data_IF_558452489222
#
_entry.id   IF_558452489222
#
_cell.length_a   1.000
_cell.length_b   1.000
_cell.length_c   1.000
_cell.angle_alpha   90.00
_cell.angle_beta   90.00
_cell.angle_gamma   90.00
#
_symmetry.space_group_name_H-M   'P 1'
#
loop_
_entity.id
_entity.type
_entity.pdbx_description
1 polymer ?
#
# COMPACT_ATOMS: atom_id res chain seq x y z
N UNK A 1 21.34 -16.48 3.75
CA UNK A 1 21.00 -15.32 3.43
C UNK A 1 20.10 -14.60 3.84
N UNK A 2 19.73 -13.59 3.71
CA UNK A 2 19.15 -12.95 5.03
C UNK A 2 17.51 -13.00 5.66
N UNK A 3 18.30 -13.64 6.81
CA UNK A 3 17.05 -14.31 7.90
C UNK A 3 16.64 -12.70 8.42
N UNK A 4 16.95 -11.80 8.28
CA UNK A 4 16.18 -10.78 9.18
C UNK A 4 15.31 -10.18 8.66
N UNK A 5 15.71 -9.60 7.14
CA UNK A 5 14.66 -9.65 6.33
C UNK A 5 13.40 -10.26 5.73
N UNK A 6 13.46 -11.47 5.85
CA UNK A 6 12.53 -12.43 5.87
C UNK A 6 11.30 -12.66 7.18
N UNK A 7 12.25 -12.87 7.99
CA UNK A 7 11.26 -12.33 9.56
C UNK A 7 10.39 -10.95 9.49
N UNK A 8 11.15 -10.31 8.79
CA UNK A 8 10.60 -8.43 8.87
C UNK A 8 9.51 -9.03 7.62
N UNK A 9 9.60 -9.24 6.41
CA UNK A 9 8.50 -10.03 5.48
C UNK A 9 7.50 -10.87 6.50
N UNK A 10 7.60 -11.74 6.99
CA UNK A 10 6.98 -12.62 7.33
C UNK A 10 6.14 -11.94 8.36
N UNK A 11 6.77 -11.31 9.50
CA UNK A 11 5.73 -10.04 10.44
C UNK A 11 5.16 -9.28 9.65
N UNK A 12 5.14 -8.22 8.74
CA UNK A 12 4.44 -7.50 8.03
C UNK A 12 3.32 -8.04 7.48
N UNK A 13 3.84 -9.49 6.93
CA UNK A 13 2.55 -10.14 6.11
C UNK A 13 1.57 -10.74 7.34
N UNK A 14 1.70 -11.03 8.63
CA UNK A 14 1.01 -11.47 9.52
C UNK A 14 0.34 -10.63 10.31
N UNK A 15 0.84 -9.46 10.39
CA UNK A 15 -0.06 -7.86 10.60
C UNK A 15 -0.70 -7.59 9.82
N UNK A 16 -0.22 -7.15 8.37
CA UNK A 16 -0.95 -6.65 7.52
C UNK A 16 -2.46 -7.89 6.97
N UNK A 17 -2.08 -9.39 7.03
CA UNK A 17 -2.67 -10.30 6.36
C UNK A 17 -3.66 -11.20 7.37
N UNK A 18 -2.98 -10.96 8.34
CA UNK A 18 -3.62 -11.72 9.74
C UNK A 18 -4.90 -11.15 10.60
N UNK A 19 -5.32 -9.70 10.22
CA UNK A 19 -6.54 -9.14 10.61
C UNK A 19 -7.65 -9.43 9.54
N UNK A 20 -9.06 -9.52 10.22
CA UNK A 20 -10.29 -10.27 9.83
C UNK A 20 -10.58 -8.42 9.12
N UNK A 21 -9.39 -7.13 9.33
CA UNK A 21 -9.91 -6.09 9.21
C UNK A 21 -8.88 -5.14 7.84
N UNK A 22 -7.93 -5.99 7.88
CA UNK A 22 -6.90 -4.81 6.52
C UNK A 22 -7.50 -5.77 5.14
N UNK A 23 -7.60 -6.36 5.37
CA UNK A 23 -7.64 -7.36 3.62
C UNK A 23 -9.50 -8.40 3.74
N UNK A 24 -9.96 -8.12 4.75
CA UNK A 24 -11.17 -8.90 5.32
C UNK A 24 -11.74 -9.60 3.86
N UNK A 25 -12.00 -9.01 3.09
CA UNK A 25 -12.19 -9.17 1.66
C UNK A 25 -11.64 -9.43 0.42
N UNK A 26 -10.55 -10.20 0.41
CA UNK A 26 -9.33 -9.97 -0.89
C UNK A 26 -10.21 -10.37 -2.43
N UNK A 27 -11.60 -10.71 -2.48
CA UNK A 27 -12.15 -10.36 -3.60
C UNK A 27 -12.57 -9.41 -3.95
N UNK A 28 -12.56 -8.00 -2.61
CA UNK A 28 -13.22 -6.96 -3.29
C UNK A 28 -12.08 -5.75 -3.58
N UNK A 29 -11.10 -6.06 -2.31
CA UNK A 29 -9.84 -5.24 -2.32
C UNK A 29 -9.41 -4.76 -3.59
N UNK A 30 -8.46 -5.60 -4.19
CA UNK A 30 -7.96 -5.86 -5.94
C UNK A 30 -9.09 -4.94 -6.94
N UNK A 31 -10.03 -5.58 -7.21
CA UNK A 31 -11.42 -5.07 -8.05
C UNK A 31 -11.15 -3.52 -7.86
N UNK A 32 -11.62 -3.63 -6.42
CA UNK A 32 -11.37 -2.01 -5.77
C UNK A 32 -10.40 -1.25 -6.73
N UNK A 33 -9.34 -1.38 -6.00
CA UNK A 33 -7.65 -0.85 -6.91
C UNK A 33 -7.35 -0.71 -8.08
N UNK A 34 -8.42 -1.62 -8.48
CA UNK A 34 -7.81 -1.65 -10.39
C UNK A 34 -9.16 -0.63 -10.78
N UNK A 35 -10.21 -0.34 -10.41
CA UNK A 35 -11.04 0.82 -10.72
C UNK A 35 -10.67 2.35 -9.73
N UNK A 36 -10.18 2.11 -9.08
CA UNK A 36 -9.39 3.31 -8.59
C UNK A 36 -8.35 3.61 -9.40
N UNK A 37 -7.67 3.10 -9.94
CA UNK A 37 -6.33 3.05 -10.97
C UNK A 37 -7.22 3.86 -12.25
N UNK A 38 -8.45 3.55 -12.32
CA UNK A 38 -9.01 4.52 -13.69
C UNK A 38 -9.14 5.99 -13.42
N UNK A 39 -8.52 6.44 -12.48
CA UNK A 39 -8.47 7.84 -12.21
C UNK A 39 -10.37 8.47 -11.41
N UNK A 40 -11.44 7.40 -11.43
CA UNK A 40 -12.46 8.03 -11.40
C UNK A 40 -13.15 7.60 -10.09
N UNK A 41 -13.88 8.38 -9.22
CA UNK A 41 -14.66 8.01 -8.19
C UNK A 41 -15.49 6.37 -8.13
N UNK A 42 -15.39 5.12 -7.45
CA UNK A 42 -15.86 3.96 -7.76
C UNK A 42 -17.19 3.84 -7.18
N UNK A 43 -18.20 3.20 -7.67
CA UNK A 43 -19.83 3.12 -6.70
C UNK A 43 -19.94 1.58 -6.20
N UNK A 44 -20.69 1.56 -5.77
CA UNK A 44 -21.17 -0.16 -5.33
C UNK A 44 -21.18 -0.99 -6.20
N UNK A 45 -22.18 -0.31 -7.37
CA UNK A 45 -22.60 -0.92 -8.43
C UNK A 45 -21.56 -1.39 -9.51
N UNK A 46 -20.80 -0.42 -9.11
CA UNK A 46 -19.63 -0.63 -10.16
C UNK A 46 -18.66 -2.00 -9.76
N UNK A 47 -18.48 -1.55 -8.48
CA UNK A 47 -17.72 -2.75 -7.13
C UNK A 47 -18.53 -4.62 -7.69
N UNK A 48 -20.17 -4.21 -7.37
CA UNK A 48 -20.74 -5.33 -7.32
C UNK A 48 -20.51 -5.85 -8.48
N UNK A 49 -20.55 -5.02 -9.67
CA UNK A 49 -20.28 -5.80 -11.40
C UNK A 49 -19.15 -6.52 -11.37
N UNK A 50 -18.59 -6.21 -10.84
CA UNK A 50 -16.76 -6.22 -11.38
C UNK A 50 -16.51 -7.61 -10.18
N UNK A 51 -16.95 -7.59 -8.77
CA UNK A 51 -16.74 -9.20 -8.23
C UNK A 51 -17.91 -9.74 -8.44
N UNK A 52 -18.99 -9.84 -9.29
CA UNK A 52 -20.00 -10.59 -9.72
C UNK A 52 -20.96 -11.15 -8.13
N UNK A 53 -21.10 -9.66 -7.28
CA UNK A 53 -22.08 -10.23 -5.75
C UNK A 53 -22.64 -8.44 -6.08
N UNK A 54 -23.55 -8.67 -4.96
CA UNK A 54 -24.64 -7.82 -4.99
C UNK A 54 -24.44 -6.53 -3.97
N UNK A 55 -25.07 -5.71 -4.93
CA UNK A 55 -24.36 -4.03 -4.17
C UNK A 55 -24.35 -4.55 -2.42
N UNK A 56 -25.24 -4.73 -1.47
CA UNK A 56 -25.39 -5.21 -0.38
C UNK A 56 -24.36 -5.73 -0.37
N UNK A 57 -24.12 -6.89 -0.69
CA UNK A 57 -23.25 -8.05 -0.04
C UNK A 57 -21.27 -6.66 -0.10
N UNK A 58 -21.23 -5.99 -1.22
CA UNK A 58 -20.09 -4.89 -1.36
C UNK A 58 -20.58 -3.43 -0.19
N UNK A 59 -21.59 -3.77 0.01
CA UNK A 59 -21.46 -2.69 1.66
C UNK A 59 -21.57 -3.16 2.76
N UNK A 60 -21.72 -4.36 2.81
CA UNK A 60 -21.75 -5.22 4.15
C UNK A 60 -19.87 -5.32 4.43
N UNK A 61 -19.22 -5.70 2.97
CA UNK A 61 -17.51 -5.72 3.14
C UNK A 61 -17.35 -4.37 3.29
N UNK A 62 -17.37 -3.25 2.59
CA UNK A 62 -17.06 -1.99 2.82
C UNK A 62 -16.92 -1.73 4.33
N UNK A 63 -18.01 -2.14 4.93
CA UNK A 63 -18.07 -1.56 6.28
C UNK A 63 -17.38 -2.00 7.17
N UNK A 64 -16.04 -3.21 6.85
CA UNK A 64 -15.55 -3.59 7.69
C UNK A 64 -13.94 -3.20 7.05
N UNK A 65 -13.86 -1.60 6.13
CA UNK A 65 -12.74 -1.11 5.89
C UNK A 65 -12.65 -0.03 6.51
N UNK A 66 -12.62 0.49 7.49
CA UNK A 66 -13.17 1.22 7.98
C UNK A 66 -11.88 2.50 7.58
N UNK A 67 -10.71 2.49 6.63
CA UNK A 67 -10.11 3.41 6.22
C UNK A 67 -10.29 3.71 4.41
N UNK A 68 -11.34 3.41 4.34
CA UNK A 68 -12.01 3.86 2.96
C UNK A 68 -12.33 5.02 2.68
N UNK A 69 -11.96 6.04 1.76
CA UNK A 69 -12.28 7.03 1.36
C UNK A 69 -13.29 7.29 0.64
N UNK A 70 -14.15 8.06 0.95
CA UNK A 70 -15.67 8.68 0.09
C UNK A 70 -15.76 9.69 -0.42
N UNK A 71 -16.26 10.66 -1.31
CA UNK A 71 -16.66 11.59 -1.91
C UNK A 71 -18.08 12.18 -1.16
N UNK A 72 -18.25 13.46 -1.09
CA UNK A 72 -19.67 14.14 -0.86
C UNK A 72 -20.62 13.12 -1.33
N UNK A 73 -20.79 12.37 -2.44
CA UNK A 73 -21.73 11.61 -2.63
C UNK A 73 -21.93 10.07 -2.23
N UNK A 74 -20.79 9.98 -1.62
CA UNK A 74 -20.68 8.66 -1.13
C UNK A 74 -19.99 7.38 -1.94
N UNK A 75 -19.51 8.08 -3.02
CA UNK A 75 -18.82 7.14 -4.01
C UNK A 75 -17.22 7.27 -3.19
N UNK A 76 -16.39 6.16 -3.27
CA UNK A 76 -15.23 5.23 -3.23
C UNK A 76 -13.99 6.25 -3.93
N UNK A 77 -13.31 6.88 -2.95
CA UNK A 77 -12.29 7.81 -4.12
C UNK A 77 -10.71 7.04 -3.23
N UNK A 78 -10.67 6.38 -2.44
CA UNK A 78 -9.32 5.87 -1.90
C UNK A 78 -9.89 4.50 -1.11
N UNK A 79 -8.69 3.66 -0.85
CA UNK A 79 -8.18 2.40 -0.47
C UNK A 79 -7.02 2.10 -0.37
N UNK A 80 -5.96 2.44 -0.13
CA UNK A 80 -4.80 2.44 -0.12
C UNK A 80 -4.02 3.57 -1.26
N UNK A 81 -4.71 3.35 -2.34
CA UNK A 81 -4.83 4.10 -3.77
C UNK A 81 -6.02 5.32 -4.01
N UNK A 82 -5.76 6.66 -3.74
CA UNK A 82 -6.69 7.53 -3.65
C UNK A 82 -6.20 8.86 -4.67
N UNK A 83 -7.57 9.19 -4.94
CA UNK A 83 -7.80 10.61 -5.59
C UNK A 83 -7.50 11.89 -4.77
N UNK A 84 -7.29 11.99 -3.18
CA UNK A 84 -7.19 12.77 -2.61
C UNK A 84 -5.68 12.92 -2.54
N UNK A 85 -5.16 13.95 -2.47
CA UNK A 85 -3.69 14.46 -2.69
C UNK A 85 -3.13 14.27 -1.24
N UNK A 86 -1.98 13.24 -1.19
CA UNK A 86 -0.77 12.97 -0.64
C UNK A 86 0.05 13.41 -0.99
N UNK A 87 1.29 13.08 0.10
CA UNK A 87 2.41 13.40 -0.07
C UNK A 87 3.09 12.13 -1.24
N UNK A 88 2.31 11.12 -1.39
CA UNK A 88 3.06 9.95 -2.21
C UNK A 88 2.47 9.71 -3.87
N UNK A 89 2.59 11.22 -4.69
CA UNK A 89 2.33 11.02 -5.79
C UNK A 89 2.48 9.53 -6.68
N UNK A 90 1.22 9.42 -7.32
CA UNK A 90 1.47 8.13 -7.94
C UNK A 90 0.91 8.19 -9.46
N UNK A 91 1.48 7.78 -10.70
CA UNK A 91 0.80 8.11 -11.75
C UNK A 91 1.01 7.00 -12.73
N UNK A 92 -0.44 6.27 -12.58
CA UNK A 92 -0.72 5.11 -13.85
C UNK A 92 -1.52 5.14 -14.99
N UNK A 93 -0.92 4.96 -15.77
CA UNK A 93 -1.54 4.66 -17.02
C UNK A 93 -2.09 6.29 -17.46
N UNK A 94 -1.46 7.40 -17.15
CA UNK A 94 -1.47 8.91 -17.38
C UNK A 94 -2.23 9.17 -16.59
N UNK A 95 -2.95 8.82 -15.40
CA UNK A 95 -3.54 9.37 -14.42
C UNK A 95 -2.92 9.84 -13.36
N UNK A 96 -3.20 10.99 -12.82
CA UNK A 96 -2.16 11.05 -11.62
C UNK A 96 -2.96 11.03 -10.30
N UNK A 97 -2.69 10.16 -9.71
CA UNK A 97 -3.16 9.17 -8.82
C UNK A 97 -2.12 9.56 -7.18
N UNK A 98 -2.92 9.32 -5.63
CA UNK A 98 -2.01 9.18 -4.54
C UNK A 98 -1.94 7.70 -4.10
N UNK A 99 -0.86 7.68 -3.10
CA UNK A 99 -1.12 6.59 -1.86
C UNK A 99 -1.10 6.61 -0.53
N UNK A 100 -1.65 6.11 0.24
CA UNK A 100 -1.57 6.68 2.14
C UNK A 100 -0.12 6.14 1.99
N UNK A 101 0.73 5.59 1.70
CA UNK A 101 2.17 5.22 2.32
C UNK A 101 3.13 5.43 1.64
N UNK A 102 4.65 5.43 1.77
CA UNK A 102 5.67 4.98 0.71
C UNK A 102 5.73 3.30 0.24
N UNK A 103 5.65 2.38 1.00
CA UNK A 103 5.17 1.32 0.69
C UNK A 103 4.35 0.56 -0.18
N UNK A 104 3.03 1.48 -0.55
CA UNK A 104 2.08 1.60 -1.24
C UNK A 104 2.51 1.70 -2.50
N UNK A 105 3.40 2.38 -2.72
CA UNK A 105 3.45 2.79 -4.05
C UNK A 105 4.67 1.69 -4.77
N UNK A 106 5.35 0.99 -4.26
CA UNK A 106 6.15 0.13 -4.25
C UNK A 106 5.12 -1.66 -4.79
N UNK A 107 4.19 -1.36 -4.18
CA UNK A 107 3.20 -2.78 -3.83
C UNK A 107 2.38 -2.50 -4.98
N UNK A 108 1.53 -1.37 -5.36
CA UNK A 108 0.25 -1.30 -6.27
C UNK A 108 0.86 -1.91 -7.69
N UNK A 109 1.97 -1.23 -8.19
CA UNK A 109 2.10 -1.97 -9.42
C UNK A 109 1.99 -3.03 -9.73
N UNK A 110 2.50 -3.95 -8.85
CA UNK A 110 2.67 -5.41 -9.19
C UNK A 110 1.12 -5.71 -8.77
N UNK A 111 0.45 -5.50 -7.87
CA UNK A 111 -1.10 -5.36 -7.70
C UNK A 111 -1.77 -5.69 -9.14
N UNK A 112 -1.75 -4.21 -9.68
CA UNK A 112 -2.19 -3.78 -10.60
C UNK A 112 -2.08 -4.15 -12.14
N UNK A 113 -0.76 -4.89 -12.20
CA UNK A 113 -0.30 -5.85 -13.42
C UNK A 113 0.18 -3.94 -14.08
N UNK A 114 0.74 -2.81 -13.81
CA UNK A 114 1.20 -1.85 -14.28
C UNK A 114 2.04 -0.77 -13.82
N UNK A 115 2.90 -0.08 -14.54
CA UNK A 115 4.11 0.88 -14.55
C UNK A 115 3.73 1.64 -13.79
N UNK A 116 4.21 2.34 -12.43
CA UNK A 116 3.85 3.88 -12.38
C UNK A 116 4.98 4.64 -12.16
N UNK A 117 4.85 6.08 -12.12
CA UNK A 117 5.74 7.13 -11.64
C UNK A 117 5.30 7.22 -10.29
N UNK A 118 6.73 7.47 -9.60
CA UNK A 118 6.36 7.86 -8.03
C UNK A 118 6.70 9.37 -7.84
N UNK A 119 6.64 9.82 -7.22
CA UNK A 119 7.05 11.14 -6.94
C UNK A 119 6.69 11.40 -5.07
N UNK A 120 7.66 11.51 -4.33
CA UNK A 120 7.10 11.92 -2.80
C UNK A 120 8.47 12.77 -2.07
N UNK A 121 8.09 13.60 -1.32
CA UNK A 121 9.37 14.43 -0.57
C UNK A 121 9.85 12.89 0.71
N UNK A 122 11.01 13.45 0.59
CA UNK A 122 11.94 13.07 1.69
C UNK A 122 11.01 13.46 2.91
N UNK A 123 11.01 12.47 3.81
CA UNK A 123 10.28 13.23 4.96
C UNK A 123 11.05 14.28 5.82
N UNK A 124 12.14 14.23 6.41
CA UNK A 124 12.80 14.93 6.74
C UNK A 124 13.02 16.55 6.06
N UNK A 125 13.45 16.37 4.98
CA UNK A 125 14.04 17.52 4.10
C UNK A 125 13.10 17.88 2.73
N UNK A 126 11.96 17.19 3.14
CA UNK A 126 11.50 17.83 1.28
C UNK A 126 12.22 17.68 0.67
N UNK A 127 13.34 16.98 0.19
CA UNK A 127 14.06 16.86 -0.92
C UNK A 127 13.01 15.80 -1.87
N UNK A 128 12.62 16.11 -3.24
CA UNK A 128 12.04 15.16 -4.12
C UNK A 128 12.79 13.51 -3.70
N UNK A 129 12.26 12.64 -4.27
CA UNK A 129 12.33 11.45 -4.23
C UNK A 129 11.76 10.46 -5.70
N UNK A 130 12.19 10.39 -6.29
CA UNK A 130 11.29 9.66 -7.95
C UNK A 130 11.95 8.54 -7.68
N UNK A 131 11.12 7.71 -8.74
CA UNK A 131 11.11 6.34 -9.04
C UNK A 131 10.18 5.98 -9.97
N UNK A 132 10.56 4.69 -10.91
CA UNK A 132 9.45 4.18 -11.80
C UNK A 132 9.64 3.12 -10.95
N UNK A 133 8.77 1.95 -10.90
CA UNK A 133 8.14 1.12 -9.97
C UNK A 133 7.02 0.23 -11.33
N UNK A 134 7.71 -1.22 -11.28
CA UNK A 134 7.22 -1.70 -12.06
C UNK A 134 6.41 -3.10 -11.40
N UNK A 135 5.81 -4.29 -12.46
CA UNK A 135 5.26 -5.06 -11.25
C UNK A 135 6.45 -6.30 -11.25
N UNK A 136 7.98 -5.94 -11.92
CA UNK A 136 8.83 -6.84 -11.62
C UNK A 136 9.77 -6.41 -10.89
N UNK A 137 10.15 -5.03 -10.90
CA UNK A 137 11.15 -4.25 -10.59
C UNK A 137 11.10 -2.10 -9.85
N UNK A 138 11.97 -1.49 -9.49
CA UNK A 138 12.29 -0.44 -9.17
C UNK A 138 13.34 0.21 -10.24
N UNK A 139 12.79 1.28 -10.96
CA UNK A 139 14.36 1.45 -11.74
C UNK A 139 14.25 2.96 -11.59
N UNK A 140 15.34 4.10 -11.91
CA UNK A 140 15.30 5.56 -12.13
C UNK A 140 15.18 6.00 -10.72
N UNK A 141 15.30 5.16 -9.38
CA UNK A 141 15.41 6.00 -8.21
C UNK A 141 16.46 7.06 -7.92
N UNK A 142 15.87 8.16 -7.55
CA UNK A 142 16.44 9.62 -7.09
C UNK A 142 16.35 9.93 -6.28
N UNK A 143 17.04 10.74 -5.32
CA UNK A 143 18.06 9.96 -4.95
C UNK A 143 18.42 8.52 -4.73
N UNK A 144 19.73 7.92 -5.57
CA UNK A 144 19.78 6.40 -5.41
C UNK A 144 19.87 5.86 -3.89
N UNK A 145 20.53 6.32 -3.30
CA UNK A 145 20.28 6.03 -1.66
C UNK A 145 19.57 6.30 -0.73
N UNK A 146 17.72 6.38 -1.19
CA UNK A 146 17.12 7.14 -0.54
C UNK A 146 15.83 5.37 -0.13
N UNK A 147 15.68 5.37 0.94
CA UNK A 147 15.31 4.45 1.98
C UNK A 147 13.21 4.76 2.25
N UNK A 148 13.21 4.01 3.01
CA UNK A 148 11.76 3.40 3.38
C UNK A 148 11.61 3.14 4.97
N UNK A 149 11.22 3.99 5.55
CA UNK A 149 10.77 3.15 6.57
C UNK A 149 9.60 2.50 7.14
N UNK A 150 10.07 1.54 7.96
CA UNK A 150 9.44 -0.26 8.23
C UNK A 150 8.67 0.00 9.41
N UNK A 151 7.46 0.13 9.85
CA UNK A 151 6.77 -0.27 11.30
C UNK A 151 6.27 -2.08 11.45
N UNK A 152 6.55 -2.46 12.36
CA UNK A 152 5.54 -4.03 12.29
C UNK A 152 4.96 -3.49 13.48
N UNK A 153 3.49 -3.29 13.45
CA UNK A 153 2.66 -3.11 14.26
C UNK A 153 1.79 -4.16 15.17
N UNK A 154 1.53 -4.10 16.57
CA UNK A 154 1.65 -5.22 17.17
C UNK A 154 0.20 -5.32 17.13
N UNK A 155 -0.31 -4.17 16.71
CA UNK A 155 -2.28 -4.08 16.63
C UNK A 155 -2.35 -3.43 15.60
N UNK A 156 -3.39 -3.93 14.77
CA UNK A 156 -3.86 -3.33 13.58
C UNK A 156 -5.28 -2.39 13.63
N UNK A 157 -5.35 -1.98 14.32
CA UNK A 157 -7.46 -1.74 14.47
C UNK A 157 -7.27 -0.38 13.33
N UNK A 158 -6.38 0.13 12.78
CA UNK A 158 -6.34 0.61 11.51
C UNK A 158 -5.04 0.51 10.91
N UNK A 159 -5.05 0.50 9.62
CA UNK A 159 -4.28 -0.12 8.29
C UNK A 159 -3.58 1.63 8.22
N UNK A 160 -4.07 2.75 8.40
CA UNK A 160 -3.46 3.93 8.22
C UNK A 160 -3.01 4.41 9.49
N UNK A 161 -3.61 3.74 10.52
CA UNK A 161 -3.30 5.12 11.69
C UNK A 161 -1.86 4.48 12.41
N UNK A 162 -1.89 2.83 12.01
CA UNK A 162 -0.97 1.58 12.85
C UNK A 162 0.10 1.72 11.78
N UNK A 163 0.29 1.62 10.72
CA UNK A 163 1.18 1.52 9.74
C UNK A 163 1.18 2.67 8.50
N UNK A 164 0.22 2.95 7.92
CA UNK A 164 0.51 4.05 6.36
C UNK A 164 1.55 5.52 7.19
N UNK A 165 0.87 6.03 8.17
CA UNK A 165 1.27 7.06 8.67
C UNK A 165 2.88 7.15 9.26
N UNK A 166 3.32 5.90 9.93
CA UNK A 166 5.40 5.65 9.87
C UNK A 166 5.84 5.59 8.66
N UNK A 167 5.34 5.24 7.06
CA UNK A 167 5.68 4.36 6.57
C UNK A 167 6.43 5.49 5.17
N UNK A 168 7.12 5.86 5.01
CA UNK A 168 7.53 7.34 4.62
C UNK A 168 9.57 7.37 4.07
N UNK A 169 9.55 7.60 3.23
CA UNK A 169 10.19 7.86 1.62
C UNK A 169 11.56 9.11 2.85
N UNK A 170 13.04 8.60 3.03
CA UNK A 170 13.95 9.59 3.22
C UNK A 170 15.09 9.74 2.39
N UNK A 171 15.86 10.77 1.80
CA UNK A 171 16.30 10.40 1.01
C UNK A 171 18.36 10.11 1.29
N UNK A 172 18.65 9.71 2.14
CA UNK A 172 19.47 8.60 2.71
C UNK A 172 18.84 7.97 4.15
N UNK A 173 20.08 6.98 4.28
CA UNK A 173 19.75 6.82 5.89
C UNK A 173 19.89 7.71 7.28
N UNK A 174 20.85 8.90 6.58
CA UNK A 174 21.24 9.64 7.66
C UNK A 174 20.13 10.37 7.71
N UNK A 175 19.56 10.92 6.96
CA UNK A 175 18.13 11.32 6.95
C UNK A 175 16.88 10.98 7.36
N UNK A 176 16.70 9.48 8.16
CA UNK A 176 16.00 9.40 8.62
C UNK A 176 16.31 9.27 10.42
N UNK A 177 17.84 9.38 10.48
CA UNK A 177 18.12 8.88 12.35
C UNK A 177 17.31 9.73 13.53
N UNK A 178 16.90 11.23 12.81
CA UNK A 178 15.90 11.81 13.97
C UNK A 178 14.31 10.62 14.05
N UNK A 179 14.09 10.45 12.86
CA UNK A 179 12.94 9.65 12.77
C UNK A 179 12.69 8.71 13.70
N UNK A 180 13.67 7.43 13.26
CA UNK A 180 13.84 6.59 14.33
C UNK A 180 14.75 6.74 15.90
N UNK A 181 15.08 7.75 16.13
CA UNK A 181 15.13 7.86 17.61
C UNK A 181 13.93 8.05 17.53
N UNK A 182 13.10 8.83 17.48
CA UNK A 182 11.76 9.34 18.20
C UNK A 182 10.84 8.20 17.99
N UNK A 183 11.26 7.01 17.20
CA UNK A 183 10.15 5.83 16.57
C UNK A 183 11.32 4.38 17.25
N UNK A 184 11.44 4.42 18.46
CA UNK A 184 12.17 2.80 19.16
C UNK A 184 11.61 2.11 18.27
N UNK A 185 11.98 1.04 17.30
CA UNK A 185 11.49 -0.19 17.18
C UNK A 185 10.69 -0.28 15.14
N UNK A 186 11.51 0.80 14.59
CA UNK A 186 11.02 0.95 13.48
C UNK A 186 12.77 0.49 13.22
N UNK A 187 12.59 0.17 11.80
CA UNK A 187 13.72 0.49 10.50
C UNK A 187 13.59 1.16 9.61
N UNK A 188 14.51 1.53 8.87
CA UNK A 188 14.71 2.11 7.10
C UNK A 188 15.38 0.95 6.42
N UNK A 189 14.94 0.45 5.74
CA UNK A 189 15.76 0.03 4.32
C UNK A 189 15.80 0.87 3.09
N UNK A 190 16.60 0.49 1.97
CA UNK A 190 17.18 0.88 1.00
C UNK A 190 15.66 0.13 -0.35
N UNK A 191 15.53 1.83 -0.63
CA UNK A 191 14.08 1.37 -1.95
C UNK A 191 13.94 -0.33 -2.55
N UNK A 192 15.07 -0.89 -2.75
CA UNK A 192 15.12 -2.09 -3.38
C UNK A 192 14.99 -3.01 -2.37
N UNK A 193 15.19 -3.13 -1.50
CA UNK A 193 14.79 -3.82 -0.20
C UNK A 193 13.38 -4.00 0.32
N UNK A 194 13.21 -2.65 0.04
CA UNK A 194 11.61 -2.94 0.40
C UNK A 194 11.08 -2.71 -0.50
N UNK A 195 10.79 -3.14 -1.70
CA UNK A 195 9.97 -3.60 -2.69
C UNK A 195 9.97 -5.00 -2.22
N UNK A 196 11.06 -5.67 -2.63
CA UNK A 196 11.54 -7.47 -2.03
C UNK A 196 10.76 -7.62 -0.93
N UNK A 197 10.74 -6.52 0.05
CA UNK A 197 9.60 -6.48 0.97
C UNK A 197 8.31 -7.12 0.82
N UNK A 198 7.82 -6.08 -0.27
CA UNK A 198 6.41 -6.09 -0.33
C UNK A 198 6.37 -7.42 -1.17
N UNK A 199 7.15 -8.05 -1.59
CA UNK A 199 6.71 -9.14 -2.49
C UNK A 199 5.60 -10.19 -1.60
N UNK A 200 6.26 -10.67 -0.95
CA UNK A 200 5.18 -11.83 -0.50
C UNK A 200 4.26 -11.50 -0.33
N UNK A 201 3.63 -9.86 0.72
CA UNK A 201 2.58 -8.93 0.73
C UNK A 201 1.57 -9.03 -0.30
N UNK A 202 2.39 -8.77 -1.61
CA UNK A 202 1.60 -8.44 -2.89
C UNK A 202 1.11 -10.04 -3.52
N UNK A 203 1.76 -11.02 -3.52
CA UNK A 203 1.36 -12.47 -3.91
C UNK A 203 0.02 -12.89 -2.54
N UNK A 204 0.43 -12.80 -1.16
CA UNK A 204 -1.03 -12.79 -0.03
C UNK A 204 -2.03 -12.07 -1.00
N UNK A 205 -2.60 -11.00 -1.35
CA UNK A 205 -3.00 -9.88 -1.71
C UNK A 205 -3.61 -10.52 -3.03
N UNK A 206 -2.91 -11.06 -3.77
CA UNK A 206 -3.09 -11.77 -5.02
C UNK A 206 -4.00 -12.68 -5.50
N UNK A 207 -3.17 -13.49 -4.80
CA UNK A 207 -3.70 -15.29 -3.92
C UNK A 207 -5.30 -15.07 -3.43
N UNK A 208 -5.36 -14.38 -2.51
CA UNK A 208 -6.92 -14.46 -1.92
C UNK A 208 -6.87 -16.08 -1.31
N UNK A 209 -6.40 -15.92 -0.24
CA UNK A 209 -6.07 -17.46 0.46
C UNK A 209 -7.04 -17.95 1.26
N UNK A 210 -8.16 -18.21 0.63
CA UNK A 210 -9.07 -19.21 1.08
C UNK A 210 -8.47 -20.48 2.41
N UNK A 211 -8.77 -20.52 3.64
CA UNK A 211 -8.16 -21.69 3.94
C UNK A 211 -8.99 -22.87 2.97
N UNK A 212 -8.05 -23.74 2.15
CA UNK A 212 -8.64 -24.93 1.41
C UNK A 212 -8.97 -25.84 3.00
N UNK A 213 -10.65 -25.40 3.02
CA UNK A 213 -10.87 -26.45 4.11
C UNK A 213 -10.88 -27.89 3.82
N UNK A 214 -9.49 -28.19 4.05
CA UNK A 214 -9.63 -29.92 3.65
C UNK A 214 -10.57 -30.83 4.21
N UNK A 215 -11.33 -31.50 3.32
CA UNK A 215 -12.38 -32.32 3.52
C UNK A 215 -11.78 -33.70 4.23
#
# INVERSE_FOLDING_TARGET
MDTSAQKLADRLTAALGGGENVTGQPWLWRPLLQLLATGRPVTTGQLATATSHTEDDVRHALAAMPDTEYDGTGRIIGSGLTQRPTPHRFEVDGKQLYTWCALDTLVFPAVLGRTAHVESPCHATGTPIRLTAAPDGVTGLTPADAVVSIVTPDDLTSVRSAFCNHVHFFANPAAAQDWLTDHPGMTVLPVADAYQLGRPLTQNLLDGTTPESCC
#
